data_IF_251054159325
#
_entry.id   IF_251054159325
#
_cell.length_a   1.000
_cell.length_b   1.000
_cell.length_c   1.000
_cell.angle_alpha   90.00
_cell.angle_beta   90.00
_cell.angle_gamma   90.00
#
_symmetry.space_group_name_H-M   'P 1'
#
loop_
_entity.id
_entity.type
_entity.pdbx_description
1 polymer ?
#
# COMPACT_ATOMS: atom_id res chain seq x y z
N UNK A 1 -6.02 -59.35 -40.56
CA UNK A 1 -5.16 -58.37 -39.74
C UNK A 1 -5.53 -57.32 -39.66
N UNK A 2 -6.34 -56.36 -38.90
CA UNK A 2 -6.77 -54.90 -39.44
C UNK A 2 -5.45 -54.11 -38.40
N UNK A 3 -5.28 -53.08 -38.72
CA UNK A 3 -4.03 -52.47 -38.65
C UNK A 3 -4.13 -51.51 -37.23
N UNK A 4 -2.94 -50.98 -36.79
CA UNK A 4 -2.84 -50.36 -35.62
C UNK A 4 -3.10 -48.54 -35.66
N UNK A 5 -4.15 -48.10 -35.13
CA UNK A 5 -4.41 -46.99 -34.92
C UNK A 5 -3.63 -46.57 -34.33
N UNK A 6 -2.98 -45.60 -34.95
CA UNK A 6 -2.16 -44.29 -34.37
C UNK A 6 -2.58 -43.55 -33.83
N UNK A 7 -3.05 -43.12 -32.26
CA UNK A 7 -3.44 -42.25 -31.75
C UNK A 7 -2.45 -40.97 -31.97
N UNK A 8 -3.44 -39.36 -32.59
CA UNK A 8 -2.18 -38.55 -32.41
C UNK A 8 -2.73 -38.67 -30.61
N UNK A 9 -1.31 -37.84 -30.39
CA UNK A 9 -0.92 -37.29 -28.95
C UNK A 9 -1.45 -35.77 -29.25
N UNK A 10 -2.82 -35.49 -29.23
CA UNK A 10 -3.16 -33.99 -29.48
C UNK A 10 -2.95 -33.31 -27.70
N UNK A 11 -2.21 -32.37 -28.53
CA UNK A 11 -1.96 -31.27 -27.33
C UNK A 11 -3.16 -30.01 -27.43
N UNK A 12 -4.39 -30.29 -27.10
CA UNK A 12 -5.56 -29.44 -27.24
C UNK A 12 -5.60 -28.94 -25.81
N UNK A 13 -5.08 -28.62 -24.99
CA UNK A 13 -5.10 -27.28 -24.03
C UNK A 13 -4.31 -25.75 -23.78
N UNK A 14 -4.35 -25.45 -25.24
CA UNK A 14 -4.20 -24.22 -25.42
C UNK A 14 -4.63 -22.58 -26.25
N UNK A 15 -6.16 -23.13 -26.17
CA UNK A 15 -7.03 -22.56 -26.74
C UNK A 15 -7.74 -21.46 -25.63
N UNK A 16 -7.48 -21.73 -24.57
CA UNK A 16 -8.77 -20.97 -23.57
C UNK A 16 -7.60 -20.14 -22.38
N UNK A 17 -6.55 -19.97 -22.80
CA UNK A 17 -5.30 -19.20 -21.89
C UNK A 17 -5.18 -18.01 -22.26
N UNK A 18 -6.01 -17.46 -23.20
CA UNK A 18 -5.71 -16.16 -23.71
C UNK A 18 -6.90 -14.92 -22.94
N UNK A 19 -7.67 -15.25 -22.12
CA UNK A 19 -8.18 -14.12 -21.03
C UNK A 19 -7.99 -13.08 -20.73
N UNK A 20 -7.15 -12.70 -20.87
CA UNK A 20 -6.60 -10.87 -20.36
C UNK A 20 -5.91 -11.27 -19.07
N UNK A 21 -4.88 -11.73 -18.88
CA UNK A 21 -4.42 -11.60 -17.55
C UNK A 21 -3.69 -10.92 -16.88
N UNK A 22 -4.75 -9.86 -16.57
CA UNK A 22 -4.24 -8.58 -15.72
C UNK A 22 -3.28 -8.66 -14.18
N UNK A 23 -2.83 -9.70 -14.02
CA UNK A 23 -2.64 -10.44 -13.00
C UNK A 23 -1.35 -11.76 -13.35
N UNK A 24 -0.08 -11.50 -12.69
CA UNK A 24 0.66 -12.57 -12.28
C UNK A 24 0.27 -13.34 -11.62
N UNK A 25 0.19 -14.38 -12.66
CA UNK A 25 -0.39 -16.22 -11.89
C UNK A 25 0.84 -16.99 -12.08
N UNK A 26 0.82 -18.22 -11.11
CA UNK A 26 2.17 -19.16 -11.15
C UNK A 26 1.55 -20.52 -11.84
N UNK A 27 2.52 -20.44 -12.87
CA UNK A 27 2.13 -21.71 -13.77
C UNK A 27 2.66 -22.72 -13.03
N UNK A 28 1.75 -23.86 -12.98
CA UNK A 28 2.80 -25.10 -12.60
C UNK A 28 3.58 -25.64 -13.20
N UNK A 29 4.72 -25.94 -12.46
CA UNK A 29 6.02 -26.35 -13.34
C UNK A 29 6.40 -27.86 -13.41
N UNK A 30 6.44 -28.45 -14.18
CA UNK A 30 6.69 -30.13 -13.68
C UNK A 30 8.46 -29.82 -13.93
N UNK A 31 9.34 -29.96 -13.28
CA UNK A 31 10.67 -30.47 -12.94
C UNK A 31 10.47 -31.76 -13.13
N UNK A 32 11.46 -32.59 -13.86
CA UNK A 32 12.10 -33.81 -13.98
C UNK A 32 13.48 -33.49 -13.21
N UNK A 33 13.50 -34.44 -12.54
CA UNK A 33 14.79 -34.46 -11.38
C UNK A 33 14.88 -35.98 -11.40
N UNK A 34 16.96 -35.78 -11.61
CA UNK A 34 17.70 -37.11 -11.87
C UNK A 34 17.55 -37.77 -10.45
N UNK A 35 17.35 -39.28 -10.66
CA UNK A 35 17.77 -39.94 -9.41
C UNK A 35 18.64 -39.98 -9.16
N UNK A 36 20.24 -39.18 -9.40
CA UNK A 36 21.39 -39.00 -8.40
C UNK A 36 21.00 -38.11 -7.46
N UNK A 37 20.28 -36.73 -8.32
CA UNK A 37 19.75 -35.68 -7.20
C UNK A 37 18.70 -36.46 -6.09
N UNK A 38 17.54 -37.07 -6.28
CA UNK A 38 17.17 -38.17 -5.28
C UNK A 38 18.10 -38.59 -4.26
N UNK A 39 18.95 -39.54 -4.95
CA UNK A 39 19.80 -40.13 -3.71
C UNK A 39 20.63 -39.31 -3.09
N UNK A 40 21.20 -38.30 -3.07
CA UNK A 40 21.98 -37.59 -2.63
C UNK A 40 21.47 -36.20 -2.06
N UNK A 41 20.91 -35.60 -2.67
CA UNK A 41 20.01 -34.54 -1.81
C UNK A 41 19.00 -34.59 -1.23
N UNK A 42 18.11 -35.64 -1.34
CA UNK A 42 16.61 -35.98 -0.80
C UNK A 42 16.91 -36.87 0.71
N UNK A 43 16.84 -36.40 1.75
CA UNK A 43 16.98 -36.71 3.29
C UNK A 43 15.89 -37.66 3.95
N UNK A 44 15.93 -38.87 3.92
CA UNK A 44 14.80 -39.41 5.41
C UNK A 44 14.19 -38.50 5.83
N UNK A 45 12.90 -38.44 6.24
CA UNK A 45 12.02 -37.23 7.31
C UNK A 45 12.84 -37.88 8.81
N UNK A 46 12.88 -36.79 9.41
CA UNK A 46 13.51 -37.23 10.72
C UNK A 46 12.33 -38.21 11.66
N UNK A 47 12.42 -38.69 12.37
CA UNK A 47 11.63 -39.89 13.53
C UNK A 47 10.42 -38.90 14.06
N UNK A 48 10.38 -37.78 14.89
CA UNK A 48 9.11 -37.40 15.39
C UNK A 48 8.27 -36.81 14.36
N UNK A 49 8.78 -36.55 13.14
CA UNK A 49 7.72 -36.12 11.67
C UNK A 49 7.47 -37.56 11.24
N UNK A 50 7.88 -38.71 11.12
CA UNK A 50 7.39 -39.95 10.95
C UNK A 50 6.00 -40.22 12.09
N UNK A 51 6.65 -40.02 12.95
CA UNK A 51 5.31 -40.28 14.01
C UNK A 51 3.82 -39.53 13.87
N UNK A 52 4.25 -38.25 13.36
CA UNK A 52 3.08 -37.22 12.77
C UNK A 52 2.04 -37.74 11.79
N UNK A 53 3.47 -38.53 10.52
CA UNK A 53 2.61 -39.11 9.83
C UNK A 53 1.96 -40.46 9.90
N UNK A 54 2.47 -41.09 11.28
CA UNK A 54 1.61 -42.21 11.24
C UNK A 54 0.30 -41.87 12.23
N UNK A 55 0.14 -41.03 12.81
CA UNK A 55 -1.37 -40.37 13.65
C UNK A 55 -1.96 -40.20 12.58
N UNK A 56 -1.49 -39.43 11.21
CA UNK A 56 -2.45 -38.46 10.43
C UNK A 56 -3.32 -40.06 9.58
N UNK A 57 -2.47 -40.73 9.22
CA UNK A 57 -3.14 -42.24 8.63
C UNK A 57 -3.95 -42.99 9.60
N UNK A 58 -3.74 -42.64 10.94
CA UNK A 58 -5.07 -43.51 11.64
C UNK A 58 -6.01 -42.45 11.75
N UNK A 59 -5.46 -41.29 11.67
CA UNK A 59 -6.70 -40.09 11.34
C UNK A 59 -7.66 -40.77 10.29
N UNK A 60 -6.96 -40.67 9.56
CA UNK A 60 -7.81 -41.13 8.11
C UNK A 60 -8.41 -42.22 7.83
N UNK A 61 -8.40 -43.69 8.72
CA UNK A 61 -9.13 -44.51 8.98
C UNK A 61 -10.37 -44.48 9.35
N UNK A 62 -10.71 -43.49 10.31
CA UNK A 62 -11.99 -43.26 11.10
C UNK A 62 -12.90 -42.66 9.63
N UNK A 63 -12.66 -41.77 9.39
CA UNK A 63 -13.84 -41.86 7.69
C UNK A 63 -14.31 -43.04 7.08
N UNK A 64 -13.27 -43.65 6.84
CA UNK A 64 -13.70 -44.96 5.89
C UNK A 64 -13.76 -46.42 6.57
N UNK A 65 -14.04 -46.25 7.21
CA UNK A 65 -15.20 -47.23 8.59
C UNK A 65 -15.73 -46.99 8.43
N UNK A 66 -16.36 -45.36 9.42
CA UNK A 66 -17.90 -44.60 9.44
C UNK A 66 -18.71 -45.04 8.16
N UNK A 67 -18.06 -44.33 6.96
CA UNK A 67 -18.94 -44.53 5.97
C UNK A 67 -19.04 -45.52 5.29
N UNK A 68 -18.66 -46.88 6.08
CA UNK A 68 -19.37 -48.08 5.77
C UNK A 68 -20.40 -48.63 6.78
N UNK A 69 -22.02 -48.68 6.15
CA UNK A 69 -23.09 -49.10 6.79
C UNK A 69 -22.98 -50.44 8.19
N UNK A 70 -22.78 -51.22 7.06
CA UNK A 70 -22.83 -52.62 7.87
C UNK A 70 -21.65 -53.40 8.27
N UNK A 71 -21.83 -54.19 9.68
CA UNK A 71 -21.02 -54.39 10.55
C UNK A 71 -19.43 -55.25 10.14
N UNK A 72 -20.16 -56.34 9.18
CA UNK A 72 -19.37 -56.77 8.03
C UNK A 72 -18.22 -56.16 7.65
N UNK A 73 -18.49 -55.15 6.83
CA UNK A 73 -17.93 -54.20 5.90
C UNK A 73 -17.06 -53.53 6.86
N UNK A 74 -17.31 -53.11 7.78
CA UNK A 74 -16.61 -52.39 8.63
C UNK A 74 -15.12 -52.84 9.06
N UNK A 75 -15.34 -54.08 9.40
CA UNK A 75 -14.47 -54.97 9.75
C UNK A 75 -13.40 -55.33 8.34
N UNK A 76 -14.26 -55.54 7.23
CA UNK A 76 -13.29 -55.85 6.34
C UNK A 76 -11.98 -54.45 5.68
N UNK A 77 -13.14 -53.19 5.52
CA UNK A 77 -12.34 -52.31 5.60
C UNK A 77 -11.53 -51.90 6.47
N UNK A 78 -11.68 -52.02 7.92
CA UNK A 78 -10.39 -51.97 9.02
C UNK A 78 -9.61 -52.77 8.44
N UNK A 79 -9.83 -54.03 8.53
CA UNK A 79 -8.34 -54.58 8.26
C UNK A 79 -7.71 -54.34 7.19
N UNK A 80 -8.30 -54.09 5.55
CA UNK A 80 -7.62 -53.28 4.66
C UNK A 80 -6.94 -52.34 4.60
N UNK A 81 -7.39 -51.33 4.94
CA UNK A 81 -6.65 -49.99 5.76
C UNK A 81 -5.87 -49.80 6.68
N UNK A 82 -6.22 -50.86 7.78
CA UNK A 82 -4.82 -51.39 8.95
C UNK A 82 -3.93 -52.16 8.04
N UNK A 83 -4.17 -52.73 7.03
CA UNK A 83 -2.85 -53.29 6.41
C UNK A 83 -1.86 -52.28 5.60
N UNK A 84 -2.80 -51.31 4.89
CA UNK A 84 -2.25 -49.92 4.00
C UNK A 84 -1.26 -49.35 4.95
N UNK A 85 -1.80 -48.88 6.28
CA UNK A 85 -1.15 -48.11 6.96
C UNK A 85 0.04 -48.63 7.44
N UNK A 86 -0.29 -50.20 8.01
CA UNK A 86 1.03 -51.04 8.08
C UNK A 86 2.00 -51.22 6.98
N UNK A 87 1.97 -50.92 6.11
CA UNK A 87 2.91 -51.15 4.73
C UNK A 87 3.66 -49.83 4.69
N UNK A 88 2.96 -49.19 4.61
CA UNK A 88 3.21 -47.53 4.77
C UNK A 88 4.22 -46.96 5.84
N UNK A 89 3.85 -47.55 6.98
CA UNK A 89 4.25 -47.16 7.99
C UNK A 89 6.09 -47.94 7.88
N UNK A 90 5.92 -48.68 7.60
CA UNK A 90 7.27 -49.75 7.28
C UNK A 90 8.00 -48.71 5.76
N UNK A 91 7.55 -48.34 5.00
CA UNK A 91 8.38 -47.47 4.09
C UNK A 91 8.82 -46.50 4.56
N UNK A 92 8.16 -46.00 5.56
CA UNK A 92 8.48 -44.28 5.58
C UNK A 92 10.10 -44.05 6.17
N UNK A 93 10.39 -44.63 6.58
CA UNK A 93 11.95 -44.52 7.44
C UNK A 93 12.73 -44.70 6.07
N UNK A 94 12.50 -45.06 5.17
CA UNK A 94 13.67 -45.22 3.83
C UNK A 94 13.02 -44.70 2.48
N UNK A 95 11.69 -43.82 2.71
CA UNK A 95 11.06 -42.81 1.83
C UNK A 95 12.27 -41.74 1.54
N UNK A 96 12.58 -41.44 0.21
CA UNK A 96 12.94 -40.10 0.46
C UNK A 96 12.47 -39.23 -0.11
N UNK A 97 12.11 -38.14 1.23
CA UNK A 97 11.76 -36.65 0.50
C UNK A 97 12.27 -35.46 0.38
N UNK A 98 12.02 -34.33 -0.24
CA UNK A 98 12.69 -33.40 -0.83
C UNK A 98 13.25 -32.35 -0.16
N UNK A 99 14.11 -31.67 -0.30
CA UNK A 99 14.55 -31.31 0.84
C UNK A 99 13.82 -29.56 1.39
N UNK A 100 12.98 -29.60 0.44
CA UNK A 100 11.85 -28.85 0.66
C UNK A 100 10.69 -28.53 2.14
N UNK A 101 10.64 -29.97 2.07
CA UNK A 101 9.83 -30.78 2.98
C UNK A 101 10.36 -30.46 4.68
N UNK A 102 9.87 -29.23 5.40
CA UNK A 102 10.02 -29.08 6.30
C UNK A 102 8.57 -29.66 7.30
N UNK A 103 9.27 -30.30 8.38
CA UNK A 103 8.41 -30.79 9.71
C UNK A 103 7.19 -29.90 9.56
N UNK A 104 6.73 -28.92 9.43
CA UNK A 104 5.69 -27.50 9.57
C UNK A 104 4.68 -28.10 8.40
N UNK A 105 5.06 -28.91 7.29
CA UNK A 105 4.33 -29.16 6.15
C UNK A 105 3.34 -29.93 6.78
N UNK A 106 3.64 -31.28 8.16
CA UNK A 106 2.66 -32.05 8.14
C UNK A 106 1.70 -31.73 9.62
N UNK A 107 2.17 -30.57 9.83
CA UNK A 107 0.99 -30.21 10.84
C UNK A 107 0.05 -29.07 10.03
N UNK A 108 -1.52 -29.45 10.34
CA UNK A 108 -2.32 -28.81 10.08
C UNK A 108 -2.62 -27.65 10.25
N UNK A 109 -2.74 -27.41 11.82
CA UNK A 109 -2.52 -26.14 12.34
C UNK A 109 -1.33 -25.04 11.93
N UNK A 110 -0.23 -25.46 11.89
CA UNK A 110 0.72 -25.06 10.92
C UNK A 110 0.40 -24.10 9.72
N UNK A 111 -0.16 -25.07 8.80
CA UNK A 111 -0.60 -24.32 7.49
C UNK A 111 -1.80 -23.19 7.60
N UNK A 112 -2.72 -24.06 8.48
CA UNK A 112 -4.06 -22.89 8.56
C UNK A 112 -3.30 -21.77 9.11
N UNK A 113 -2.33 -21.57 10.13
CA UNK A 113 -1.99 -20.17 10.70
C UNK A 113 -0.94 -19.71 9.79
N UNK A 114 -0.21 -20.30 8.73
CA UNK A 114 0.25 -19.44 7.72
C UNK A 114 -0.73 -18.72 6.39
N UNK A 115 -1.57 -19.59 6.53
CA UNK A 115 -2.87 -19.05 5.70
C UNK A 115 -3.72 -17.71 6.28
N UNK A 116 -3.77 -18.07 7.56
CA UNK A 116 -4.95 -16.87 7.75
C UNK A 116 -3.63 -15.84 8.04
N UNK A 117 -2.26 -15.86 8.38
CA UNK A 117 -1.14 -14.57 8.50
C UNK A 117 -0.95 -14.04 7.02
N UNK A 118 -1.06 -15.01 5.71
CA UNK A 118 -1.72 -14.94 4.57
C UNK A 118 -2.81 -14.06 3.91
N UNK A 119 -3.34 -14.16 4.54
CA UNK A 119 -5.05 -13.55 4.22
C UNK A 119 -4.82 -12.15 4.82
N UNK A 120 -4.63 -12.24 6.14
CA UNK A 120 -4.36 -10.82 7.09
C UNK A 120 -3.29 -9.71 6.37
N UNK A 121 -2.34 -10.31 5.52
CA UNK A 121 -1.00 -9.88 4.70
C UNK A 121 -1.78 -9.22 3.71
N UNK A 122 -2.61 -10.01 2.88
CA UNK A 122 -3.41 -9.94 1.74
C UNK A 122 -4.38 -8.90 2.04
N UNK A 123 -5.39 -8.88 3.08
CA UNK A 123 -6.37 -7.87 3.76
C UNK A 123 -5.97 -6.38 3.72
N UNK A 124 -4.31 -6.32 4.79
CA UNK A 124 -4.47 -5.08 4.72
C UNK A 124 -3.58 -4.17 3.30
N UNK A 125 -2.72 -5.07 2.84
CA UNK A 125 -2.36 -4.90 1.23
C UNK A 125 -3.15 -4.12 0.58
N UNK A 126 -4.37 -4.89 0.40
CA UNK A 126 -5.77 -4.52 0.06
C UNK A 126 -6.51 -3.09 0.43
N UNK A 127 -6.22 -3.15 1.67
CA UNK A 127 -7.22 -1.88 2.18
C UNK A 127 -5.90 -0.59 2.05
N UNK A 128 -4.67 -0.86 2.52
CA UNK A 128 -3.69 0.23 1.70
C UNK A 128 -3.92 0.45 0.25
N UNK A 129 -4.21 -0.11 -0.65
CA UNK A 129 -3.98 0.23 -1.90
C UNK A 129 -6.07 1.23 -2.06
N UNK A 130 -6.08 0.90 -1.20
CA UNK A 130 -7.45 1.36 -1.49
C UNK A 130 -7.76 2.90 -1.13
N UNK A 131 -6.73 2.56 0.36
CA UNK A 131 -6.65 4.41 1.00
C UNK A 131 -5.64 5.25 -0.47
N UNK A 132 -5.29 4.69 -0.95
CA UNK A 132 -3.99 5.11 -1.81
C UNK A 132 -4.54 5.45 -3.10
N UNK A 133 -5.66 5.01 -3.71
CA UNK A 133 -6.55 5.17 -4.98
C UNK A 133 -7.21 6.42 -3.63
N UNK A 134 -7.94 6.32 -2.93
CA UNK A 134 -9.21 7.38 -2.50
C UNK A 134 -8.30 9.18 -2.18
N UNK A 135 -7.20 8.67 -2.04
CA UNK A 135 -5.76 9.87 -1.89
C UNK A 135 -5.66 10.04 -3.66
N UNK A 136 -5.41 9.53 -4.42
CA UNK A 136 -5.31 9.86 -5.57
C UNK A 136 -5.94 10.79 -6.07
N UNK A 137 -7.32 10.18 -6.40
CA UNK A 137 -8.50 10.53 -6.58
C UNK A 137 -8.86 12.02 -6.13
N UNK A 138 -8.27 12.21 -4.73
CA UNK A 138 -7.96 13.44 -4.37
C UNK A 138 -7.77 14.43 -4.55
N UNK A 139 -6.48 14.14 -5.17
CA UNK A 139 -5.23 15.08 -5.59
C UNK A 139 -5.49 15.40 -7.14
N UNK A 140 -5.91 14.46 -7.67
CA UNK A 140 -6.68 14.79 -8.82
C UNK A 140 -7.61 15.73 -9.42
N UNK A 141 -8.27 15.50 -8.26
CA UNK A 141 -9.84 16.65 -8.13
C UNK A 141 -9.26 18.02 -7.45
N UNK A 142 -8.26 18.01 -7.09
CA UNK A 142 -7.52 19.70 -6.56
C UNK A 142 -6.77 19.84 -7.85
N UNK A 143 -6.03 19.04 -8.53
CA UNK A 143 -5.28 19.58 -9.67
C UNK A 143 -6.46 19.71 -10.97
N UNK A 144 -7.14 19.41 -10.83
CA UNK A 144 -8.23 19.63 -11.77
C UNK A 144 -8.83 20.89 -11.44
N UNK A 145 -8.65 20.97 -10.09
CA UNK A 145 -9.51 22.98 -9.32
C UNK A 145 -8.37 23.95 -10.20
N UNK A 146 -6.99 23.59 -9.96
CA UNK A 146 -6.20 24.82 -10.29
C UNK A 146 -5.62 24.43 -11.44
N UNK A 147 -5.69 23.42 -12.15
CA UNK A 147 -5.46 23.95 -13.68
C UNK A 147 -6.71 24.14 -14.24
N UNK A 148 -7.55 24.51 -13.83
CA UNK A 148 -9.00 25.21 -14.18
C UNK A 148 -8.80 27.02 -14.07
N UNK A 149 -8.04 26.90 -12.79
CA UNK A 149 -8.10 28.58 -12.27
C UNK A 149 -6.90 28.79 -12.93
N UNK A 150 -5.35 28.30 -13.24
CA UNK A 150 -4.47 28.91 -14.09
C UNK A 150 -5.09 28.72 -15.69
N UNK A 151 -5.78 28.16 -15.76
CA UNK A 151 -6.29 28.79 -17.39
C UNK A 151 -7.06 29.99 -17.35
N UNK A 152 -8.34 30.04 -16.48
CA UNK A 152 -8.76 30.99 -16.56
C UNK A 152 -7.99 32.56 -15.55
N UNK A 153 -7.04 32.36 -15.14
CA UNK A 153 -5.76 33.10 -15.23
C UNK A 153 -4.87 33.61 -16.03
N UNK A 154 -4.68 32.87 -17.17
CA UNK A 154 -3.99 33.18 -18.52
C UNK A 154 -4.83 34.14 -19.33
N UNK A 155 -6.14 33.15 -19.44
CA UNK A 155 -6.85 34.60 -20.17
C UNK A 155 -7.40 35.39 -20.13
N UNK A 156 -7.36 35.90 -18.30
CA UNK A 156 -7.21 37.23 -17.88
C UNK A 156 -6.40 37.96 -17.94
N UNK A 157 -5.05 37.33 -17.94
CA UNK A 157 -3.93 37.80 -18.14
C UNK A 157 -3.78 38.78 -19.70
N UNK A 158 -4.40 37.31 -20.65
CA UNK A 158 -4.44 37.91 -22.05
C UNK A 158 -5.42 38.99 -22.81
N UNK A 159 -6.82 38.43 -21.79
CA UNK A 159 -7.27 40.20 -22.03
C UNK A 159 -6.96 40.97 -21.32
N UNK A 160 -6.35 41.53 -20.85
CA UNK A 160 -5.90 42.48 -19.87
C UNK A 160 -4.66 43.33 -20.89
N UNK A 161 -3.73 42.11 -21.23
CA UNK A 161 -2.96 42.79 -22.13
C UNK A 161 -3.10 43.28 -23.35
N UNK A 162 -4.70 42.33 -24.10
CA UNK A 162 -5.23 43.10 -25.31
C UNK A 162 -5.88 44.36 -24.86
N UNK A 163 -6.21 44.43 -23.99
CA UNK A 163 -6.74 46.14 -23.47
C UNK A 163 -6.21 46.92 -23.47
N UNK A 164 -5.24 46.54 -22.42
CA UNK A 164 -4.08 47.46 -22.38
C UNK A 164 -3.08 47.97 -23.87
N UNK A 165 -2.85 47.16 -24.67
CA UNK A 165 -2.69 46.97 -25.90
C UNK A 165 -3.64 48.45 -26.61
N UNK A 166 -5.20 48.09 -26.26
CA UNK A 166 -6.01 49.23 -26.98
C UNK A 166 -6.26 50.40 -26.04
N UNK A 167 -6.24 50.39 -24.75
CA UNK A 167 -5.77 51.41 -23.95
C UNK A 167 -5.03 52.47 -24.87
N UNK A 168 -3.34 51.67 -24.86
CA UNK A 168 -2.33 52.42 -25.29
C UNK A 168 -2.21 53.26 -26.56
N UNK A 169 -3.37 52.09 -27.82
CA UNK A 169 -3.59 53.21 -28.62
C UNK A 169 -4.40 54.03 -28.90
N UNK A 170 -5.12 54.26 -27.70
CA UNK A 170 -5.91 55.24 -27.66
C UNK A 170 -5.71 56.50 -26.45
N UNK A 171 -4.58 56.35 -25.97
CA UNK A 171 -3.84 57.08 -25.18
C UNK A 171 -3.16 58.47 -25.97
N UNK A 172 -3.03 59.71 -25.33
CA UNK A 172 -2.57 61.01 -25.86
C UNK A 172 -0.60 60.44 -26.35
N UNK A 173 -0.55 61.24 -27.21
CA UNK A 173 1.32 60.96 -27.59
C UNK A 173 2.20 61.15 -26.77
N UNK A 174 1.50 62.13 -25.43
CA UNK A 174 2.71 62.19 -24.65
C UNK A 174 2.83 61.06 -23.05
N UNK A 175 1.88 60.74 -23.32
CA UNK A 175 1.73 59.99 -22.55
C UNK A 175 2.37 58.18 -22.55
N UNK A 176 2.25 58.03 -23.85
CA UNK A 176 3.22 57.34 -24.75
C UNK A 176 4.92 57.03 -24.40
N UNK A 177 5.08 58.69 -24.46
CA UNK A 177 6.62 58.95 -24.59
C UNK A 177 6.88 58.46 -23.23
N UNK A 178 6.57 58.86 -21.86
CA UNK A 178 6.52 58.40 -20.20
C UNK A 178 6.20 56.84 -20.36
N UNK A 179 5.52 56.34 -20.70
CA UNK A 179 5.67 54.78 -20.43
C UNK A 179 6.93 54.20 -21.44
N UNK A 180 7.25 54.17 -22.53
CA UNK A 180 8.47 53.98 -23.35
C UNK A 180 9.17 54.03 -22.71
N UNK A 181 9.76 55.64 -22.19
CA UNK A 181 10.67 55.74 -21.44
C UNK A 181 10.98 55.50 -19.83
N UNK A 182 10.18 54.74 -19.46
CA UNK A 182 9.54 53.48 -18.09
C UNK A 182 10.25 52.17 -18.61
N UNK A 183 9.96 51.99 -20.12
CA UNK A 183 10.29 50.58 -20.37
C UNK A 183 11.65 50.39 -21.07
N UNK A 184 12.56 51.76 -21.37
CA UNK A 184 13.69 51.64 -21.57
C UNK A 184 14.58 52.00 -20.38
N UNK A 185 14.19 52.46 -19.22
CA UNK A 185 15.16 52.30 -18.47
C UNK A 185 15.32 50.54 -17.89
N UNK A 186 16.52 50.64 -17.63
CA UNK A 186 16.92 49.61 -16.81
C UNK A 186 16.25 49.04 -16.07
N UNK A 187 15.93 47.70 -16.20
CA UNK A 187 14.63 47.26 -14.98
C UNK A 187 15.46 47.36 -13.72
N UNK A 188 16.75 47.62 -13.11
CA UNK A 188 17.64 48.14 -11.86
C UNK A 188 16.94 49.75 -11.08
N UNK A 189 16.47 50.40 -11.96
CA UNK A 189 16.18 52.08 -11.72
C UNK A 189 15.09 51.63 -11.24
N UNK A 190 13.69 51.36 -11.44
CA UNK A 190 12.59 51.01 -11.16
C UNK A 190 12.45 50.75 -10.44
N UNK A 191 13.02 50.17 -9.38
CA UNK A 191 12.59 49.85 -7.87
C UNK A 191 12.14 51.35 -7.27
N UNK A 192 11.10 51.35 -6.68
CA UNK A 192 10.62 51.98 -5.54
C UNK A 192 11.34 51.09 -4.63
N UNK A 193 12.51 52.17 -4.31
CA UNK A 193 13.66 51.42 -3.03
C UNK A 193 12.79 52.57 -1.97
N UNK A 194 12.00 51.91 -0.94
CA UNK A 194 11.61 52.00 0.07
C UNK A 194 12.88 51.84 0.72
N UNK A 195 14.12 52.86 1.25
CA UNK A 195 15.13 52.20 1.42
C UNK A 195 14.67 51.82 2.80
N UNK A 196 15.04 50.29 2.74
CA UNK A 196 15.38 49.41 4.01
C UNK A 196 16.77 49.52 3.91
N UNK A 197 17.72 50.62 4.36
CA UNK A 197 19.11 50.51 4.86
C UNK A 197 19.61 49.20 5.31
N UNK A 198 20.53 48.62 4.58
CA UNK A 198 20.86 47.11 5.03
C UNK A 198 21.58 47.40 6.14
N UNK A 199 21.76 48.26 7.66
CA UNK A 199 21.96 48.12 8.45
C UNK A 199 21.04 48.47 9.95
N UNK A 200 19.71 49.14 9.09
CA UNK A 200 18.89 49.36 10.55
C UNK A 200 18.01 47.76 10.61
N UNK A 201 18.58 47.39 11.65
CA UNK A 201 17.82 45.99 12.42
C UNK A 201 16.76 47.36 13.02
N UNK A 202 15.85 47.65 12.44
CA UNK A 202 14.66 47.91 12.68
C UNK A 202 14.13 47.46 14.05
N UNK A 203 14.39 46.96 14.77
CA UNK A 203 14.14 46.35 16.21
C UNK A 203 12.90 47.18 16.13
N UNK A 204 11.17 46.08 16.89
CA UNK A 204 10.21 46.95 16.76
C UNK A 204 9.90 48.06 17.67
N UNK A 205 10.97 48.38 18.31
CA UNK A 205 11.26 49.37 18.96
C UNK A 205 11.23 51.10 18.59
N UNK A 206 11.89 51.06 17.36
CA UNK A 206 11.22 52.53 16.19
C UNK A 206 10.09 52.38 16.10
N UNK A 207 9.33 51.39 15.77
CA UNK A 207 8.19 51.32 15.61
C UNK A 207 6.86 52.03 16.48
N UNK A 208 7.42 51.27 17.82
CA UNK A 208 6.86 51.79 19.31
C UNK A 208 6.65 53.29 19.77
N UNK A 209 8.33 53.92 19.19
CA UNK A 209 8.17 54.85 19.14
C UNK A 209 7.20 56.04 18.39
N UNK A 210 6.95 55.53 17.34
CA UNK A 210 5.63 56.55 16.56
C UNK A 210 4.39 56.65 16.94
N UNK A 211 4.12 57.76 17.47
CA UNK A 211 2.93 58.09 17.93
C UNK A 211 1.44 57.86 16.86
N UNK A 212 1.26 57.30 16.13
CA UNK A 212 0.40 57.45 15.33
C UNK A 212 0.18 55.56 15.09
N UNK A 213 1.34 54.34 14.62
CA UNK A 213 1.88 53.70 15.24
C UNK A 213 1.32 52.84 16.19
N UNK A 214 1.81 53.49 17.68
CA UNK A 214 1.93 53.05 18.81
C UNK A 214 0.37 52.67 19.03
N UNK A 215 -0.54 52.71 18.75
CA UNK A 215 -2.34 52.56 19.19
C UNK A 215 -2.36 51.12 18.28
N UNK A 216 -1.94 50.94 17.19
CA UNK A 216 -2.26 50.00 16.40
C UNK A 216 -1.63 48.63 16.70
N UNK A 217 -0.22 49.04 17.24
CA UNK A 217 0.69 48.09 17.68
C UNK A 217 -0.38 47.98 19.31
N UNK A 218 -0.62 48.62 20.01
CA UNK A 218 -1.32 48.40 21.24
C UNK A 218 -2.63 47.51 20.84
N UNK A 219 -3.09 47.83 19.94
CA UNK A 219 -4.60 47.22 19.63
C UNK A 219 -3.93 45.27 19.00
N UNK A 220 -3.31 45.83 18.02
CA UNK A 220 -2.75 44.24 17.43
C UNK A 220 -2.00 43.35 18.93
N UNK A 221 -0.98 44.15 19.53
CA UNK A 221 -0.68 42.81 20.67
C UNK A 221 -1.53 42.57 22.12
N UNK A 222 -2.72 43.42 22.06
CA UNK A 222 -4.09 43.21 22.56
C UNK A 222 -5.16 41.84 22.04
N UNK A 223 -5.18 41.81 20.50
CA UNK A 223 -5.77 41.27 19.94
C UNK A 223 -4.78 39.83 20.07
N UNK A 224 -3.54 39.35 19.95
CA UNK A 224 -2.97 38.83 19.90
C UNK A 224 -2.56 37.89 21.18
N UNK A 225 -2.62 38.64 22.19
CA UNK A 225 -2.76 37.97 23.79
C UNK A 225 -4.37 37.28 23.39
N UNK A 226 -5.02 38.13 23.43
CA UNK A 226 -6.65 37.42 23.20
C UNK A 226 -6.51 36.11 22.58
N UNK A 227 -6.32 36.58 21.46
CA UNK A 227 -5.82 34.89 20.81
C UNK A 227 -5.33 34.15 21.55
N UNK A 228 -3.94 34.27 21.97
CA UNK A 228 -2.74 33.27 22.79
C UNK A 228 -4.01 32.87 23.77
N UNK A 229 -4.64 33.86 24.73
CA UNK A 229 -5.48 33.60 25.91
C UNK A 229 -6.87 32.46 25.16
N UNK A 230 -7.36 32.74 24.14
CA UNK A 230 -8.10 31.86 23.97
C UNK A 230 -8.04 30.32 23.12
N UNK A 231 -6.51 30.72 22.78
CA UNK A 231 -5.99 29.15 22.81
C UNK A 231 -5.05 28.66 23.78
N UNK A 232 -5.16 28.73 25.00
CA UNK A 232 -4.54 28.28 25.98
C UNK A 232 -5.31 27.17 26.53
N UNK A 233 -6.47 26.87 26.36
CA UNK A 233 -7.28 25.75 27.06
C UNK A 233 -7.14 24.72 25.65
N UNK A 234 -6.61 25.21 24.78
CA UNK A 234 -6.53 23.96 23.67
C UNK A 234 -5.50 23.25 23.10
N UNK A 235 -4.23 24.20 24.18
CA UNK A 235 -2.84 23.79 24.01
C UNK A 235 -2.95 22.18 24.79
N UNK A 236 -3.70 21.89 25.94
CA UNK A 236 -3.62 20.62 26.63
C UNK A 236 -4.51 19.57 26.01
N UNK A 237 -5.28 20.03 24.89
CA UNK A 237 -5.94 19.37 23.99
C UNK A 237 -5.35 17.94 23.82
N UNK A 238 -4.73 18.84 22.90
CA UNK A 238 -3.49 17.72 22.12
C UNK A 238 -2.91 16.97 23.07
N UNK A 239 -2.52 17.12 24.05
CA UNK A 239 -2.00 15.97 25.05
C UNK A 239 -3.02 14.69 25.31
N UNK A 240 -4.25 15.66 25.39
CA UNK A 240 -5.46 14.48 25.99
C UNK A 240 -5.68 13.54 24.98
N UNK A 241 -5.50 14.01 23.85
CA UNK A 241 -6.00 13.03 22.25
C UNK A 241 -4.71 12.27 22.37
N UNK A 242 -3.24 12.17 22.33
CA UNK A 242 -2.16 11.44 22.43
C UNK A 242 -2.22 10.89 23.21
N UNK A 243 -2.95 11.02 24.73
CA UNK A 243 -2.91 10.26 25.95
C UNK A 243 -3.97 9.27 25.47
N UNK A 244 -5.23 9.90 24.88
CA UNK A 244 -6.67 8.61 24.53
C UNK A 244 -5.99 7.49 23.15
N UNK A 245 -5.08 8.50 22.51
CA UNK A 245 -4.79 7.61 21.54
C UNK A 245 -3.72 6.26 22.17
N UNK A 246 -2.89 7.00 22.99
CA UNK A 246 -1.78 5.50 23.39
C UNK A 246 -2.95 4.64 24.24
N UNK A 247 -4.12 5.13 24.86
CA UNK A 247 -4.53 4.06 25.77
C UNK A 247 -5.36 3.25 24.41
N UNK A 248 -5.83 3.60 23.63
CA UNK A 248 -6.93 2.76 22.68
C UNK A 248 -5.50 1.81 21.95
N UNK A 249 -4.47 2.45 21.44
CA UNK A 249 -3.50 1.52 21.01
C UNK A 249 -2.92 0.40 22.13
N UNK A 250 -2.74 0.73 23.02
CA UNK A 250 -2.74 -0.39 24.70
C UNK A 250 -4.05 -1.43 24.40
N UNK A 251 -5.12 -0.95 24.61
CA UNK A 251 -6.45 -1.98 24.39
C UNK A 251 -5.93 -2.47 23.30
N UNK A 252 -6.26 -2.13 22.14
CA UNK A 252 -5.83 -3.19 20.57
C UNK A 252 -4.95 -3.94 20.98
N UNK A 253 -4.10 -4.24 21.40
CA UNK A 253 -3.13 -4.79 21.81
C UNK A 253 -3.17 -5.93 22.99
N UNK A 254 -4.25 -5.71 23.80
CA UNK A 254 -4.12 -6.63 24.86
C UNK A 254 -5.70 -7.78 24.92
N UNK A 255 -6.08 -7.60 23.25
CA UNK A 255 -7.29 -8.09 22.56
C UNK A 255 -7.30 -9.05 22.13
N UNK A 256 -5.87 -9.33 21.57
CA UNK A 256 -5.85 -10.96 21.38
C UNK A 256 -4.88 -11.97 22.26
#
# INVERSE_FOLDING_TARGET
MPPKRKRPRDGQDQEDDVRDKRFSYLKPQVRQISERTIKSKWSTLPEPVQDKVRDMFRALERPVIVRQQNERKRIEAQAAVQAVVKNLGKRLPRMPFPPITKDSAFEYEAALNEHSALEAGLATVTDSIDILKAEIEKEEASLAKETKQLHDMEKNKKRAETERKRQFRNEHPVLRKLDSALQKGDPKQAHFQISLGKDSQTTFDELEEDPELAGLLKQLNGHLTSMQSNMAPMAGLRDAITRSDAALSLTSLSGD
#
